data_IF_096684687030
#
_entry.id   IF_096684687030
#
_cell.length_a   1.000
_cell.length_b   1.000
_cell.length_c   1.000
_cell.angle_alpha   90.00
_cell.angle_beta   90.00
_cell.angle_gamma   90.00
#
_symmetry.space_group_name_H-M   'P 1'
#
loop_
_entity.id
_entity.type
_entity.pdbx_description
1 polymer ?
#
# COMPACT_ATOMS: atom_id res chain seq x y z
N UNK A 1 -8.99 -10.32 -5.63
CA UNK A 1 -7.71 -9.99 -5.00
C UNK A 1 -8.29 -9.48 -3.80
N UNK A 2 -7.49 -10.25 -2.76
CA UNK A 2 -7.53 -9.63 -1.00
C UNK A 2 -6.19 -8.96 -0.80
N UNK A 3 -6.52 -7.73 -0.90
CA UNK A 3 -5.04 -6.71 0.01
C UNK A 3 -5.38 -6.92 1.59
N UNK A 4 -3.75 -7.13 1.83
CA UNK A 4 -3.56 -6.80 3.19
C UNK A 4 -2.03 -6.26 4.26
N UNK A 5 -2.70 -5.82 5.08
CA UNK A 5 -1.45 -5.17 5.82
C UNK A 5 -0.50 -6.16 6.52
N UNK A 6 0.68 -6.11 6.92
CA UNK A 6 0.74 -6.91 8.12
C UNK A 6 2.33 -6.89 8.59
N UNK A 7 2.67 -7.17 9.35
CA UNK A 7 3.63 -6.67 10.56
C UNK A 7 3.58 -5.66 11.80
N UNK A 8 4.09 -5.32 12.72
CA UNK A 8 3.85 -3.99 13.53
C UNK A 8 3.36 -2.77 13.09
N UNK A 9 2.36 -2.29 13.17
CA UNK A 9 1.99 -1.08 12.94
C UNK A 9 2.92 0.20 13.33
N UNK A 10 3.71 0.54 14.25
CA UNK A 10 4.65 1.50 14.84
C UNK A 10 6.12 0.38 13.95
N UNK A 11 6.10 -0.15 13.14
CA UNK A 11 7.47 -0.55 12.68
C UNK A 11 7.05 0.48 11.33
N UNK A 12 8.45 0.56 10.92
CA UNK A 12 9.09 0.58 9.30
C UNK A 12 8.73 -0.40 8.36
N UNK A 13 8.87 -1.42 8.89
CA UNK A 13 8.46 -2.71 8.28
C UNK A 13 7.00 -2.92 7.56
N UNK A 14 6.14 -2.01 8.58
CA UNK A 14 5.00 -2.20 8.43
C UNK A 14 4.78 -2.43 6.77
N UNK A 15 3.77 -3.21 5.92
CA UNK A 15 3.62 -3.65 4.39
C UNK A 15 2.56 -4.14 4.38
N UNK A 16 2.51 -3.99 3.15
CA UNK A 16 0.83 -4.03 2.24
C UNK A 16 1.27 -5.57 1.27
N UNK A 17 0.88 -6.53 1.69
CA UNK A 17 0.78 -7.44 0.52
C UNK A 17 -0.58 -7.96 -0.39
N UNK A 18 -1.07 -8.74 -1.52
CA UNK A 18 -2.22 -9.35 -1.72
C UNK A 18 -2.36 -10.67 -1.89
N UNK A 19 -3.44 -11.29 -1.75
CA UNK A 19 -3.45 -12.89 -2.03
C UNK A 19 -4.62 -12.78 -3.39
N UNK A 20 -4.55 -14.00 -3.98
CA UNK A 20 -5.54 -14.42 -5.42
C UNK A 20 -6.14 -15.47 -4.61
N UNK A 21 -7.66 -15.17 -4.53
CA UNK A 21 -8.77 -15.99 -4.55
C UNK A 21 -9.44 -16.27 -5.33
N UNK A 22 -9.54 -17.88 -5.39
CA UNK A 22 -11.04 -18.01 -6.03
C UNK A 22 -12.06 -17.70 -6.15
N UNK A 23 -12.61 -17.81 -4.96
CA UNK A 23 -14.08 -17.08 -4.12
C UNK A 23 -13.40 -15.97 -3.30
N UNK A 24 -14.61 -15.03 -2.83
CA UNK A 24 -14.75 -14.28 -1.84
C UNK A 24 -14.23 -15.09 -0.90
N UNK A 25 -14.54 -16.47 -0.06
CA UNK A 25 -14.07 -16.96 0.86
C UNK A 25 -12.91 -17.78 0.70
N UNK A 26 -12.65 -18.03 -0.18
CA UNK A 26 -10.87 -18.81 -0.75
C UNK A 26 -11.32 -19.35 -1.75
N UNK A 27 -10.22 -20.78 -1.82
CA UNK A 27 -8.99 -20.40 -0.93
C UNK A 27 -8.11 -19.55 -1.93
N UNK A 28 -7.25 -18.42 -0.77
CA UNK A 28 -6.42 -17.22 -1.26
C UNK A 28 -4.38 -18.10 -1.83
N UNK A 29 -4.33 -17.50 -1.97
CA UNK A 29 -2.91 -17.84 -2.72
C UNK A 29 -2.25 -16.47 -2.30
N UNK A 30 -0.82 -16.42 -1.94
CA UNK A 30 -0.40 -15.42 -2.51
C UNK A 30 1.34 -15.82 -3.30
N UNK A 31 0.56 -14.54 -4.40
CA UNK A 31 2.11 -15.00 -5.37
C UNK A 31 2.98 -14.63 -5.34
N UNK A 32 3.74 -13.99 -3.91
CA UNK A 32 4.95 -13.54 -3.50
C UNK A 32 5.39 -13.95 -2.33
N UNK A 33 5.80 -14.12 -1.66
CA UNK A 33 6.54 -14.06 -0.07
C UNK A 33 7.17 -12.34 -0.11
N UNK A 34 7.41 -12.00 -0.85
CA UNK A 34 7.68 -10.63 -0.73
C UNK A 34 6.71 -9.28 -0.54
N UNK A 35 6.39 -8.31 0.43
CA UNK A 35 5.64 -7.46 0.46
C UNK A 35 5.17 -6.90 -1.01
N UNK A 36 4.01 -6.47 -1.54
CA UNK A 36 3.88 -5.83 -2.61
C UNK A 36 4.45 -4.00 -2.83
N UNK A 37 3.99 -3.87 -1.84
CA UNK A 37 4.03 -2.17 -1.09
C UNK A 37 5.00 -2.23 0.23
N UNK A 38 6.08 -1.81 -0.19
CA UNK A 38 6.81 -1.32 1.40
C UNK A 38 7.38 0.00 1.26
N UNK A 39 8.14 0.21 2.97
CA UNK A 39 8.39 1.55 2.98
C UNK A 39 9.64 1.63 2.00
N UNK A 40 9.92 3.33 1.33
CA UNK A 40 10.83 3.72 -0.02
C UNK A 40 11.42 5.17 0.89
N UNK A 41 12.70 5.44 1.39
CA UNK A 41 13.10 6.51 1.34
C UNK A 41 12.24 7.73 2.87
N UNK A 42 11.66 8.36 2.58
CA UNK A 42 10.69 8.96 3.63
C UNK A 42 9.61 8.36 4.08
N UNK A 43 9.02 7.53 3.09
CA UNK A 43 7.70 6.78 3.37
C UNK A 43 7.86 5.37 4.58
N UNK A 44 7.52 5.49 5.84
CA UNK A 44 8.03 4.37 6.31
C UNK A 44 6.91 3.51 6.83
N UNK A 45 6.78 2.29 6.48
CA UNK A 45 5.68 1.78 7.16
C UNK A 45 4.40 1.73 6.45
N UNK A 46 4.07 1.75 5.23
CA UNK A 46 2.86 2.01 4.31
C UNK A 46 1.71 0.76 4.72
N UNK A 47 0.68 0.77 5.05
CA UNK A 47 -0.33 0.05 5.26
C UNK A 47 -1.36 0.60 5.74
N UNK A 48 -2.61 0.07 6.26
CA UNK A 48 -4.55 0.29 5.99
C UNK A 48 -4.43 0.70 5.28
N UNK A 49 -4.51 -0.01 3.74
CA UNK A 49 -5.01 1.11 2.69
C UNK A 49 -6.64 0.49 2.28
N UNK A 50 -7.02 1.45 1.62
CA UNK A 50 -7.80 0.91 0.91
C UNK A 50 -8.04 1.64 -0.95
N UNK A 51 -8.78 1.19 -1.47
CA UNK A 51 -9.03 1.85 -2.79
C UNK A 51 -9.72 2.50 -3.43
N UNK A 52 -9.84 3.31 -4.26
CA UNK A 52 -10.66 3.72 -5.23
C UNK A 52 -10.76 4.55 -6.56
N UNK A 53 -11.74 4.35 -6.92
CA UNK A 53 -11.41 5.11 -8.78
C UNK A 53 -11.96 6.59 -8.78
N UNK A 54 -11.43 7.31 -9.35
CA UNK A 54 -11.69 8.80 -9.82
C UNK A 54 -12.48 9.34 -10.51
N UNK A 55 -12.61 10.27 -10.95
CA UNK A 55 -13.72 10.68 -12.07
C UNK A 55 -13.64 10.34 -13.14
N UNK A 56 -11.90 10.54 -13.70
CA UNK A 56 -11.62 9.97 -14.93
C UNK A 56 -11.68 7.77 -14.96
N UNK A 57 -11.62 7.40 -14.14
CA UNK A 57 -12.00 6.05 -14.26
C UNK A 57 -10.86 5.33 -13.62
N UNK A 58 -9.73 6.06 -13.36
CA UNK A 58 -8.33 5.70 -12.63
C UNK A 58 -8.35 5.27 -11.12
N UNK A 59 -7.87 4.20 -11.14
CA UNK A 59 -7.80 3.35 -10.03
C UNK A 59 -6.60 3.82 -8.96
N UNK A 60 -6.89 4.23 -7.93
CA UNK A 60 -6.41 4.80 -6.45
C UNK A 60 -6.13 4.13 -5.14
N UNK A 61 -4.22 3.73 -4.59
CA UNK A 61 -4.42 3.10 -3.65
C UNK A 61 -4.81 4.66 -2.57
N UNK A 62 -5.77 4.62 -1.97
CA UNK A 62 -4.95 5.26 -0.21
C UNK A 62 -4.57 4.29 0.82
N UNK A 63 -3.90 5.02 1.71
CA UNK A 63 -3.03 4.52 2.73
C UNK A 63 -2.35 5.73 3.76
N UNK A 64 -1.89 4.78 4.98
CA UNK A 64 -1.04 5.61 6.03
C UNK A 64 0.81 5.04 5.93
N UNK A 65 1.13 6.35 6.01
CA UNK A 65 2.90 5.70 6.35
C UNK A 65 3.43 6.76 7.85
N UNK A 66 4.21 6.72 7.92
CA UNK A 66 5.28 7.39 8.75
C UNK A 66 6.19 7.89 8.01
N UNK A 67 6.63 9.17 8.52
CA UNK A 67 7.43 10.19 7.65
C UNK A 67 8.67 10.01 8.47
N UNK A 68 9.56 9.69 7.91
CA UNK A 68 10.99 9.26 8.79
C UNK A 68 11.61 10.75 8.71
N UNK A 69 12.82 11.07 9.72
CA UNK A 69 13.41 10.15 10.72
C UNK A 69 12.20 9.22 12.07
N UNK A 70 11.48 9.61 11.70
CA UNK A 70 10.77 9.18 13.08
C UNK A 70 9.18 8.00 12.71
N UNK A 71 9.29 6.83 13.51
CA UNK A 71 8.81 6.05 13.65
C UNK A 71 8.06 5.41 14.76
N UNK A 72 6.30 5.67 14.94
CA UNK A 72 5.95 5.19 16.30
C UNK A 72 5.59 6.70 17.29
N UNK A 73 4.98 6.59 18.33
CA UNK A 73 4.73 7.51 19.01
C UNK A 73 5.96 7.78 20.34
N UNK A 74 5.96 8.74 20.60
CA UNK A 74 5.44 10.00 20.50
C UNK A 74 6.08 10.92 19.20
N UNK A 75 7.19 10.68 18.98
CA UNK A 75 7.41 11.14 17.86
C UNK A 75 7.34 11.37 16.56
N UNK A 76 6.81 10.41 15.62
CA UNK A 76 6.19 9.75 14.48
C UNK A 76 4.52 10.30 14.30
N UNK A 77 4.15 10.27 13.20
CA UNK A 77 2.90 10.95 12.84
C UNK A 77 2.45 10.23 11.50
N UNK A 78 1.51 9.65 11.22
CA UNK A 78 1.05 9.20 10.06
C UNK A 78 0.26 9.99 9.30
N UNK A 79 0.55 10.01 8.17
CA UNK A 79 -0.27 11.34 6.94
C UNK A 79 -1.25 9.91 5.77
N UNK A 80 -1.87 10.46 5.60
CA UNK A 80 -2.74 10.06 4.23
C UNK A 80 -1.74 10.28 3.16
N UNK A 81 -1.84 9.12 2.52
CA UNK A 81 -1.25 9.07 1.19
C UNK A 81 -1.79 8.38 -0.13
N UNK A 82 -1.76 8.47 -1.16
CA UNK A 82 -2.41 7.49 -2.41
C UNK A 82 -1.38 7.56 -3.40
N UNK A 83 -1.32 6.36 -3.85
CA UNK A 83 -0.84 5.81 -5.00
C UNK A 83 -1.64 5.63 -6.21
N UNK A 84 -1.35 5.69 -7.66
CA UNK A 84 -1.68 5.11 -8.71
C UNK A 84 -1.85 3.61 -9.11
N UNK A 85 -2.48 2.44 -8.84
CA UNK A 85 -2.75 1.54 -9.19
C UNK A 85 -3.05 0.73 -10.29
N UNK A 86 -2.58 -0.16 -11.39
CA UNK A 86 -3.00 -0.47 -11.98
C UNK A 86 -3.33 -2.24 -12.36
N UNK A 87 -3.91 -2.38 -13.24
CA UNK A 87 -4.26 -4.13 -13.16
C UNK A 87 -3.53 -4.58 -14.51
N UNK A 88 -2.31 -5.13 -14.47
CA UNK A 88 -2.24 -5.77 -15.40
C UNK A 88 -2.20 -7.27 -15.55
N UNK A 89 -1.90 -7.85 -16.59
CA UNK A 89 -1.95 -9.58 -16.68
C UNK A 89 -1.61 -10.19 -15.66
N UNK A 90 -0.33 -10.04 -15.01
CA UNK A 90 0.36 -10.60 -13.97
C UNK A 90 -0.25 -10.45 -12.37
N UNK A 91 -0.65 -9.31 -12.60
CA UNK A 91 -1.43 -9.00 -11.51
C UNK A 91 -1.68 -7.20 -11.33
N UNK A 92 -1.98 -7.07 -9.89
CA UNK A 92 -1.58 -5.34 -9.30
C UNK A 92 -0.18 -5.05 -9.89
N UNK A 93 -0.01 -4.05 -10.14
CA UNK A 93 1.31 -3.09 -10.43
C UNK A 93 1.07 -1.46 -9.65
N UNK A 94 2.10 -1.18 -9.11
CA UNK A 94 2.19 0.20 -8.49
C UNK A 94 3.49 0.04 -8.34
N UNK A 95 3.61 1.84 -8.73
CA UNK A 95 4.85 2.55 -8.66
C UNK A 95 5.65 3.72 -7.34
N UNK A 96 5.14 2.95 -6.48
CA UNK A 96 6.03 3.73 -5.51
C UNK A 96 6.24 2.85 -3.91
N UNK A 97 6.50 3.95 -3.01
CA UNK A 97 5.65 5.37 -3.00
C UNK A 97 6.44 6.05 -3.47
N UNK A 98 5.54 7.21 -4.09
CA UNK A 98 5.59 8.44 -4.43
C UNK A 98 6.43 8.98 -3.34
N UNK A 99 7.93 10.34 -3.80
CA UNK A 99 8.07 10.84 -3.09
C UNK A 99 8.09 12.62 -3.57
N UNK A 100 7.79 12.61 -4.64
CA UNK A 100 7.67 14.04 -5.05
C UNK A 100 6.31 14.31 -5.48
N UNK A 101 5.73 15.33 -6.18
CA UNK A 101 4.25 15.85 -6.60
C UNK A 101 4.11 15.00 -7.59
N UNK A 102 3.00 13.89 -7.18
CA UNK A 102 2.40 13.40 -8.68
C UNK A 102 1.20 14.04 -9.31
N UNK A 103 0.24 13.76 -10.45
CA UNK A 103 -1.16 14.45 -10.56
C UNK A 103 -1.74 14.16 -9.94
N UNK A 104 -3.15 14.88 -9.80
CA UNK A 104 -3.69 14.95 -8.69
C UNK A 104 -5.14 13.50 -9.80
N UNK A 105 -5.75 12.84 -8.69
CA UNK A 105 -6.87 12.12 -9.32
C UNK A 105 -8.06 13.11 -9.47
#
# INVERSE_FOLDING_TARGET
YLFYSANWWESHEYAIGYAVCDSVTGPCVKPSKKPFFTYKGPVMGPGGQEFFTDTEGNLWMAYHAWTAPNVGYPGGSRSLRLERVFFEDAGPVINGPTQDPQPLP
#
